data_IF_049631853143
#
_entry.id   IF_049631853143
#
_cell.length_a   1.000
_cell.length_b   1.000
_cell.length_c   1.000
_cell.angle_alpha   90.00
_cell.angle_beta   90.00
_cell.angle_gamma   90.00
#
_symmetry.space_group_name_H-M   'P 1'
#
loop_
_entity.id
_entity.type
_entity.pdbx_description
1 polymer ?
#
# COMPACT_ATOMS: atom_id res chain seq x y z
N UNK A 1 -56.95 -15.59 6.51
CA UNK A 1 -55.91 -15.17 7.04
C UNK A 1 -54.40 -15.67 6.98
N UNK A 2 -54.36 -15.53 5.67
CA UNK A 2 -53.47 -13.94 5.13
C UNK A 2 -52.37 -13.80 6.18
N UNK A 3 -51.06 -14.24 5.96
CA UNK A 3 -50.37 -13.14 5.52
C UNK A 3 -48.71 -14.19 5.02
N UNK A 4 -48.63 -13.94 3.96
CA UNK A 4 -46.98 -14.70 3.05
C UNK A 4 -45.91 -13.70 3.83
N UNK A 5 -45.09 -14.09 4.22
CA UNK A 5 -43.78 -13.16 3.95
C UNK A 5 -43.05 -13.78 3.03
N UNK A 6 -42.87 -12.80 1.88
CA UNK A 6 -41.82 -13.21 0.82
C UNK A 6 -40.77 -12.63 1.02
N UNK A 7 -39.66 -13.09 2.01
CA UNK A 7 -38.36 -12.63 1.40
C UNK A 7 -38.31 -12.29 0.53
N UNK A 8 -37.76 -11.19 0.12
CA UNK A 8 -36.94 -10.84 -1.26
C UNK A 8 -35.32 -10.67 -1.11
N UNK A 9 -34.97 -11.32 -1.73
CA UNK A 9 -33.66 -10.80 -2.03
C UNK A 9 -32.49 -9.76 -1.98
N UNK A 10 -32.42 -9.58 -0.73
CA UNK A 10 -31.64 -8.14 -1.12
C UNK A 10 -30.40 -8.36 -1.80
N UNK A 11 -30.45 -8.02 -3.58
CA UNK A 11 -29.00 -7.87 -4.30
C UNK A 11 -28.01 -7.05 -3.77
N UNK A 12 -27.48 -7.49 -2.71
CA UNK A 12 -26.28 -6.40 -2.58
C UNK A 12 -25.67 -6.73 -4.08
N UNK A 13 -26.07 -5.64 -4.81
CA UNK A 13 -24.93 -5.10 -5.74
C UNK A 13 -23.70 -4.70 -5.27
N UNK A 14 -22.85 -5.82 -5.54
CA UNK A 14 -21.40 -5.72 -5.06
C UNK A 14 -21.09 -4.60 -5.97
N UNK A 15 -20.90 -3.11 -5.85
CA UNK A 15 -20.55 -2.44 -6.55
C UNK A 15 -18.87 -2.86 -6.38
N UNK A 16 -18.51 -3.17 -7.57
CA UNK A 16 -17.32 -3.48 -7.92
C UNK A 16 -16.91 -2.06 -8.60
N UNK A 17 -16.13 -1.77 -7.59
CA UNK A 17 -15.24 -0.32 -8.01
C UNK A 17 -14.40 -0.84 -9.53
N UNK A 18 -14.53 0.05 -10.19
CA UNK A 18 -13.74 -0.49 -11.44
C UNK A 18 -12.49 -0.34 -11.10
N UNK A 19 -11.58 -1.56 -10.94
CA UNK A 19 -10.46 -1.50 -11.28
C UNK A 19 -10.21 -1.55 -12.56
N UNK A 20 -9.11 -0.69 -13.07
CA UNK A 20 -8.18 -0.29 -13.97
C UNK A 20 -9.46 1.25 -14.36
N UNK A 21 -8.09 2.22 -14.55
CA UNK A 21 -8.12 3.42 -14.65
C UNK A 21 -6.66 3.44 -15.55
N UNK A 22 -5.25 2.44 -15.84
CA UNK A 22 -4.38 2.91 -16.51
C UNK A 22 -4.40 3.71 -17.82
N UNK A 23 -3.20 4.79 -17.22
CA UNK A 23 -3.66 5.60 -17.86
C UNK A 23 -2.20 5.58 -19.25
N UNK A 24 -1.78 5.41 -20.64
CA UNK A 24 -1.16 5.28 -21.50
C UNK A 24 0.20 6.15 -21.09
N UNK A 25 1.31 5.12 -21.34
CA UNK A 25 2.47 6.11 -21.24
C UNK A 25 2.31 7.06 -21.61
N UNK A 26 2.15 7.31 -23.30
CA UNK A 26 1.92 8.54 -24.01
C UNK A 26 1.24 9.78 -23.43
N UNK A 27 0.08 9.60 -22.40
CA UNK A 27 -0.77 11.02 -21.51
C UNK A 27 0.21 11.04 -20.62
N UNK A 28 1.08 10.62 -19.94
CA UNK A 28 2.44 10.80 -18.92
C UNK A 28 3.58 11.57 -19.09
N UNK A 29 3.16 12.86 -18.74
CA UNK A 29 4.44 13.74 -18.53
C UNK A 29 5.82 13.54 -18.88
N UNK A 30 6.90 14.18 -19.63
CA UNK A 30 8.25 13.56 -19.59
C UNK A 30 8.43 14.01 -18.47
N UNK A 31 8.49 14.82 -17.88
CA UNK A 31 9.15 15.01 -16.30
C UNK A 31 9.24 13.95 -15.77
N UNK A 32 7.80 13.12 -15.37
CA UNK A 32 7.30 12.19 -14.38
C UNK A 32 7.96 10.67 -14.57
N UNK A 33 7.89 10.54 -16.62
CA UNK A 33 8.58 9.81 -16.59
C UNK A 33 10.18 9.76 -16.29
N UNK A 34 10.66 10.80 -16.68
CA UNK A 34 12.07 10.74 -16.09
C UNK A 34 12.23 10.65 -14.82
N UNK A 35 11.59 10.96 -14.05
CA UNK A 35 12.38 10.83 -12.89
C UNK A 35 11.68 9.83 -12.50
N UNK A 36 10.84 8.77 -12.80
CA UNK A 36 10.49 7.79 -12.21
C UNK A 36 12.05 6.57 -12.91
N UNK A 37 12.26 6.93 -14.18
CA UNK A 37 13.28 6.52 -14.68
C UNK A 37 14.63 6.31 -13.87
N UNK A 38 15.22 8.12 -13.76
CA UNK A 38 16.43 8.35 -13.04
C UNK A 38 16.17 7.73 -11.57
N UNK A 39 15.14 7.79 -10.92
CA UNK A 39 15.13 7.36 -9.65
C UNK A 39 15.27 5.47 -9.33
N UNK A 40 14.56 4.72 -10.43
CA UNK A 40 14.84 3.87 -10.62
C UNK A 40 14.76 2.86 -12.00
N UNK A 41 16.49 3.34 -12.41
CA UNK A 41 17.04 2.79 -13.78
C UNK A 41 16.56 1.53 -13.77
N UNK A 42 16.11 0.11 -13.04
CA UNK A 42 15.99 -0.88 -13.37
C UNK A 42 14.38 -1.14 -13.26
N UNK A 43 13.40 -0.67 -12.98
CA UNK A 43 12.28 -0.52 -13.04
C UNK A 43 11.40 -1.60 -14.07
N UNK A 44 10.77 -2.57 -14.27
CA UNK A 44 10.15 -3.47 -15.18
C UNK A 44 9.09 -2.67 -15.90
N UNK A 45 8.17 -2.97 -16.89
CA UNK A 45 7.17 -2.54 -17.02
C UNK A 45 6.68 -1.65 -16.15
N UNK A 46 5.84 -0.34 -16.24
CA UNK A 46 5.31 0.83 -15.46
C UNK A 46 4.15 0.58 -16.22
N UNK A 47 3.09 0.66 -15.18
CA UNK A 47 1.53 0.61 -14.92
C UNK A 47 1.62 2.43 -14.31
N UNK A 48 0.93 3.21 -15.27
CA UNK A 48 0.72 4.39 -14.48
C UNK A 48 -0.97 4.75 -14.66
N UNK A 49 -1.19 5.50 -13.54
CA UNK A 49 -2.20 5.70 -13.23
C UNK A 49 -2.58 7.76 -12.99
N UNK A 50 -4.19 8.14 -13.02
CA UNK A 50 -3.96 9.35 -12.49
C UNK A 50 -4.97 9.25 -10.98
N UNK A 51 -4.11 10.45 -9.98
CA UNK A 51 -5.06 9.87 -8.87
C UNK A 51 -5.46 11.39 -9.15
N UNK A 52 -6.63 11.48 -9.27
CA UNK A 52 -8.13 12.54 -9.70
C UNK A 52 -8.21 13.37 -8.51
N UNK A 53 -8.03 12.85 -7.33
CA UNK A 53 -8.25 13.39 -5.93
C UNK A 53 -7.21 14.08 -5.40
N UNK A 54 -6.06 13.34 -5.70
CA UNK A 54 -4.82 14.27 -5.26
C UNK A 54 -3.96 14.94 -6.31
N UNK A 55 -4.64 15.27 -7.33
CA UNK A 55 -3.84 15.49 -8.84
C UNK A 55 -2.71 15.54 -8.96
N UNK A 56 -2.23 13.83 -8.98
CA UNK A 56 -1.10 13.09 -9.16
C UNK A 56 -0.64 12.02 -10.10
N UNK A 57 0.31 11.91 -10.41
CA UNK A 57 0.76 11.23 -11.66
C UNK A 57 1.24 9.70 -10.75
N UNK A 58 0.64 8.69 -11.00
CA UNK A 58 0.99 7.27 -10.02
C UNK A 58 1.90 6.25 -10.72
N UNK A 59 3.19 5.89 -10.48
CA UNK A 59 4.49 4.51 -11.08
C UNK A 59 3.81 3.36 -10.72
N UNK A 60 3.32 2.24 -11.00
CA UNK A 60 3.45 1.17 -10.19
C UNK A 60 4.61 0.24 -10.98
N UNK A 61 5.43 -0.47 -10.55
CA UNK A 61 6.47 -1.40 -11.19
C UNK A 61 7.20 -2.27 -10.12
N UNK A 62 7.11 -3.00 -10.73
CA UNK A 62 8.21 -4.17 -9.77
C UNK A 62 9.48 -4.11 -10.26
N UNK A 63 10.63 -4.59 -8.92
CA UNK A 63 12.08 -4.66 -9.44
C UNK A 63 12.06 -6.01 -8.30
N UNK A 64 12.69 -7.12 -9.14
CA UNK A 64 13.49 -7.96 -8.50
C UNK A 64 11.78 -8.88 -7.69
N UNK A 65 10.82 -8.57 -8.09
CA UNK A 65 9.17 -9.25 -8.09
C UNK A 65 8.85 -8.51 -6.64
N UNK A 66 9.65 -7.45 -6.31
CA UNK A 66 9.32 -7.01 -4.91
C UNK A 66 8.36 -5.41 -5.90
N UNK A 67 6.87 -5.03 -5.46
CA UNK A 67 6.12 -4.02 -5.72
C UNK A 67 6.73 -1.99 -5.46
N UNK A 68 6.48 -1.32 -6.09
CA UNK A 68 6.43 0.12 -6.58
C UNK A 68 5.75 0.96 -6.15
N UNK A 69 5.19 1.73 -5.32
CA UNK A 69 4.38 2.51 -6.22
C UNK A 69 5.03 4.16 -6.08
N UNK A 70 5.20 4.95 -6.69
CA UNK A 70 5.81 6.02 -6.26
C UNK A 70 4.38 7.50 -7.14
N UNK A 71 4.26 7.99 -6.47
CA UNK A 71 3.18 9.25 -7.13
C UNK A 71 4.08 10.67 -6.96
N UNK A 72 3.38 11.34 -7.71
CA UNK A 72 4.42 12.53 -8.76
C UNK A 72 3.16 13.27 -9.09
N UNK A 73 3.35 14.66 -9.15
CA UNK A 73 3.32 15.75 -9.88
C UNK A 73 3.33 15.94 -10.91
N UNK A 74 2.53 16.48 -12.13
CA UNK A 74 3.14 16.90 -13.52
C UNK A 74 4.36 17.45 -13.68
N UNK A 75 4.95 18.03 -12.44
CA UNK A 75 6.42 18.57 -12.99
C UNK A 75 7.59 17.41 -12.29
N UNK A 76 7.01 16.65 -12.35
CA UNK A 76 7.74 15.35 -11.83
C UNK A 76 8.34 15.74 -10.09
N UNK A 77 8.10 16.46 -9.64
CA UNK A 77 7.77 16.54 -7.88
C UNK A 77 7.32 15.16 -7.21
N UNK A 78 8.15 14.25 -6.24
CA UNK A 78 7.68 13.47 -6.01
C UNK A 78 7.45 13.22 -4.17
N UNK A 79 5.75 12.86 -4.27
CA UNK A 79 5.26 12.92 -3.05
C UNK A 79 5.53 11.86 -1.78
N UNK A 80 5.53 10.38 -2.54
CA UNK A 80 5.48 9.60 -2.03
C UNK A 80 5.75 7.97 -3.11
N UNK A 81 6.61 7.33 -2.08
CA UNK A 81 7.68 6.21 -2.68
C UNK A 81 6.86 4.89 -1.42
N UNK A 82 6.44 4.11 -2.37
CA UNK A 82 5.68 2.44 -1.25
C UNK A 82 6.82 1.67 -2.16
N UNK A 83 7.36 0.67 -1.22
CA UNK A 83 8.24 -0.10 -1.73
C UNK A 83 7.86 -1.37 -0.76
N UNK A 84 7.47 -2.51 -1.58
CA UNK A 84 7.53 -3.80 -0.64
C UNK A 84 8.62 -4.15 -0.16
N UNK A 85 9.13 -4.71 1.17
CA UNK A 85 10.21 -4.66 1.14
C UNK A 85 10.43 -6.34 1.71
N UNK A 86 11.33 -7.29 1.85
CA UNK A 86 11.30 -8.76 2.46
C UNK A 86 11.50 -7.97 3.79
N UNK A 87 10.86 -9.14 4.66
CA UNK A 87 10.64 -9.08 6.22
C UNK A 87 11.80 -8.84 7.23
N UNK A 88 13.01 -9.31 6.32
CA UNK A 88 14.29 -9.27 6.52
C UNK A 88 15.20 -8.05 7.18
N UNK A 89 14.49 -6.94 6.01
CA UNK A 89 14.88 -5.84 5.74
C UNK A 89 14.23 -5.24 6.60
N UNK A 90 13.51 -5.42 7.48
CA UNK A 90 12.43 -4.53 8.42
C UNK A 90 13.54 -4.11 9.26
N UNK A 91 13.63 -2.73 9.96
CA UNK A 91 14.33 -2.37 10.54
C UNK A 91 14.14 -3.87 12.38
N UNK A 92 15.40 -3.49 12.80
CA UNK A 92 15.52 -4.19 13.81
C UNK A 92 15.28 -3.92 15.49
N UNK A 93 14.83 -2.54 15.31
CA UNK A 93 14.01 -2.25 16.65
C UNK A 93 12.68 -1.99 16.10
N UNK A 94 11.78 -2.51 14.68
CA UNK A 94 10.74 -2.63 14.64
C UNK A 94 10.74 -3.62 14.64
N UNK A 95 11.12 -4.96 14.59
CA UNK A 95 11.03 -6.09 14.69
C UNK A 95 10.78 -6.49 15.98
N UNK A 96 12.07 -5.60 16.83
CA UNK A 96 11.41 -6.01 18.63
C UNK A 96 10.33 -5.34 19.27
N UNK A 97 9.91 -4.09 18.55
CA UNK A 97 8.46 -3.34 18.93
C UNK A 97 7.73 -4.63 18.52
N UNK A 98 7.41 -4.93 17.83
CA UNK A 98 6.48 -6.45 17.04
C UNK A 98 6.33 -7.35 18.11
N UNK A 99 7.25 -7.76 18.21
CA UNK A 99 7.78 -9.52 18.83
C UNK A 99 7.56 -8.97 20.64
N UNK A 100 7.42 -7.84 20.91
CA UNK A 100 7.10 -7.48 22.45
C UNK A 100 5.89 -6.51 22.90
N UNK A 101 5.28 -6.18 21.80
CA UNK A 101 3.80 -5.66 22.18
C UNK A 101 2.32 -6.83 21.53
N UNK A 102 3.06 -7.53 20.50
CA UNK A 102 2.05 -8.17 19.72
C UNK A 102 2.61 -9.29 19.64
N UNK A 103 2.95 -10.41 20.82
CA UNK A 103 3.45 -11.93 20.50
C UNK A 103 2.75 -12.61 19.55
N UNK A 104 1.02 -13.07 19.50
CA UNK A 104 0.05 -13.87 18.80
C UNK A 104 0.00 -12.66 17.43
N UNK A 105 0.99 -12.23 16.64
CA UNK A 105 1.01 -12.14 15.35
C UNK A 105 2.10 -12.12 14.59
N UNK A 106 1.93 -13.05 13.36
CA UNK A 106 3.00 -13.35 12.92
C UNK A 106 3.03 -12.31 11.81
N UNK A 107 4.02 -12.13 11.27
CA UNK A 107 4.96 -10.64 10.33
C UNK A 107 4.14 -11.36 8.71
N UNK A 108 3.42 -10.96 8.08
CA UNK A 108 3.10 -11.51 7.03
C UNK A 108 3.71 -10.61 5.58
N UNK A 109 3.52 -9.32 5.39
CA UNK A 109 4.39 -8.34 4.65
C UNK A 109 4.77 -7.25 5.55
N UNK A 110 5.90 -6.30 5.12
CA UNK A 110 6.07 -4.82 5.02
C UNK A 110 6.88 -4.16 3.89
N UNK A 111 6.37 -2.63 3.90
CA UNK A 111 6.24 -1.80 3.21
C UNK A 111 7.38 -0.57 3.41
N UNK A 112 8.25 -0.30 2.94
CA UNK A 112 8.85 1.03 3.24
C UNK A 112 8.49 2.13 2.57
N UNK A 113 8.20 3.33 3.40
CA UNK A 113 6.93 4.32 2.65
C UNK A 113 7.72 5.87 3.01
N UNK A 114 7.69 6.06 1.91
CA UNK A 114 8.77 7.65 2.23
C UNK A 114 7.82 8.59 1.69
N UNK A 115 7.72 8.91 2.71
CA UNK A 115 6.20 10.50 2.08
C UNK A 115 7.23 12.10 2.27
N UNK A 116 7.41 12.52 1.72
CA UNK A 116 8.10 14.07 1.46
C UNK A 116 9.22 13.92 2.18
N UNK A 117 9.92 12.64 1.96
CA UNK A 117 11.50 12.54 2.56
C UNK A 117 11.22 12.47 4.11
N UNK A 118 10.07 11.95 4.63
CA UNK A 118 10.09 10.99 5.82
C UNK A 118 9.71 9.34 5.61
N UNK A 119 11.01 8.56 6.17
CA UNK A 119 10.45 7.41 6.30
C UNK A 119 9.39 6.54 7.34
N UNK A 120 8.83 5.84 7.28
CA UNK A 120 8.10 4.73 7.91
C UNK A 120 7.56 3.11 7.40
N UNK A 121 7.60 2.53 8.22
CA UNK A 121 7.14 0.97 7.63
C UNK A 121 5.57 0.54 8.16
N UNK A 122 5.43 0.30 6.83
CA UNK A 122 3.82 -0.70 7.19
C UNK A 122 4.30 -1.86 7.39
N UNK A 123 3.69 -2.73 8.08
CA UNK A 123 3.62 -4.07 8.62
C UNK A 123 2.80 -5.01 8.91
N UNK A 124 2.01 -5.72 8.00
CA UNK A 124 0.84 -6.17 7.86
C UNK A 124 1.81 -7.90 9.13
N UNK A 125 0.28 -7.85 9.97
CA UNK A 125 0.43 -8.87 11.26
C UNK A 125 -0.52 -9.91 10.99
N UNK A 126 -0.56 -10.74 10.66
CA UNK A 126 -1.84 -12.09 11.36
C UNK A 126 -1.83 -12.95 12.22
N UNK A 127 -2.89 -13.10 12.92
CA UNK A 127 -2.88 -14.04 14.14
C UNK A 127 -4.07 -15.30 13.58
N UNK A 128 -3.91 -16.64 14.01
CA UNK A 128 -5.08 -17.51 13.76
C UNK A 128 -5.83 -17.76 14.90
N UNK A 129 -5.70 -17.24 16.08
CA UNK A 129 -6.29 -17.65 17.23
C UNK A 129 -7.22 -16.37 18.22
N UNK A 130 -6.78 -14.53 17.52
CA UNK A 130 -7.02 -13.56 18.04
C UNK A 130 -8.22 -13.13 18.03
N UNK A 131 -9.30 -12.62 17.97
CA UNK A 131 -10.42 -11.59 18.08
C UNK A 131 -10.31 -11.10 16.37
N UNK A 132 -9.44 -10.18 16.44
CA UNK A 132 -8.95 -9.82 15.17
C UNK A 132 -7.75 -10.02 14.66
N UNK A 133 -7.78 -10.49 13.57
CA UNK A 133 -7.23 -11.66 12.55
C UNK A 133 -6.16 -10.95 11.61
N UNK A 134 -6.45 -9.73 11.59
CA UNK A 134 -5.00 -8.66 10.85
C UNK A 134 -4.84 -7.70 11.71
N UNK A 135 -4.12 -7.05 11.53
CA UNK A 135 -3.31 -5.91 12.20
C UNK A 135 -2.19 -5.44 11.16
N UNK A 136 -2.74 -3.89 10.66
CA UNK A 136 -1.38 -3.00 9.91
C UNK A 136 -1.09 -2.12 11.10
N UNK A 137 0.58 -2.73 11.30
CA UNK A 137 1.09 -1.56 11.88
C UNK A 137 1.62 -0.36 11.26
N UNK A 138 2.15 0.66 11.74
CA UNK A 138 3.03 1.93 11.29
C UNK A 138 3.96 2.25 12.25
N UNK A 139 5.24 2.17 11.72
CA UNK A 139 6.36 2.20 12.58
C UNK A 139 7.63 3.73 12.24
N UNK A 140 7.87 4.57 13.48
CA UNK A 140 9.01 4.62 12.47
C UNK A 140 10.56 3.86 12.35
N UNK A 141 11.66 4.53 12.08
CA UNK A 141 12.84 3.41 11.94
C UNK A 141 13.30 3.35 13.15
N UNK A 142 12.84 4.06 14.32
CA UNK A 142 13.43 3.55 15.82
C UNK A 142 13.10 2.67 16.63
N UNK A 143 11.80 2.09 15.49
CA UNK A 143 11.05 0.95 16.57
C UNK A 143 9.65 1.98 17.01
N UNK A 144 9.55 2.73 17.20
CA UNK A 144 8.32 3.81 18.08
C UNK A 144 7.07 3.42 16.89
N UNK A 145 5.71 2.53 17.22
CA UNK A 145 4.74 2.84 16.83
C UNK A 145 4.29 4.19 16.43
N UNK A 146 3.15 4.52 15.26
CA UNK A 146 2.87 5.72 14.74
C UNK A 146 1.66 5.26 14.86
N UNK A 147 1.12 4.30 14.10
CA UNK A 147 -0.77 4.10 14.43
C UNK A 147 -0.31 2.42 14.29
N UNK A 148 -1.69 1.80 14.36
CA UNK A 148 -2.39 0.56 14.30
C UNK A 148 -3.67 0.64 13.50
N UNK A 149 -3.99 -0.10 12.43
CA UNK A 149 -4.97 -0.80 12.19
C UNK A 149 -5.49 -1.75 12.18
N UNK A 150 -6.71 -2.09 12.45
CA UNK A 150 -7.46 -3.26 12.67
C UNK A 150 -8.33 -4.08 11.07
N UNK A 151 -8.40 -4.95 10.73
CA UNK A 151 -8.93 -5.38 9.57
C UNK A 151 -9.13 -6.69 9.68
N UNK A 152 -10.44 -6.81 9.90
CA UNK A 152 -11.55 -8.20 10.08
C UNK A 152 -11.69 -9.09 9.22
#
# INVERSE_FOLDING_TARGET
MNISKTLLPVVCAAFIAPGLADIPASNVPAPVKAQVQNQFPNAGVIEWDFDHDEDVYEAEFRINGLEYDMKLSADGTVFLIKADIPLQSLPAPVKAAIAKDFPEYALRSAKQITARGTVKYRVDCRSESAAVRKLELYYSPDGRLLSKKIDD
#
